data_IF_689469493229
#
_entry.id   IF_689469493229
#
_cell.length_a   1.000
_cell.length_b   1.000
_cell.length_c   1.000
_cell.angle_alpha   90.00
_cell.angle_beta   90.00
_cell.angle_gamma   90.00
#
_symmetry.space_group_name_H-M   'P 1'
#
loop_
_entity.id
_entity.type
_entity.pdbx_description
1 polymer ?
#
# COMPACT_ATOMS: atom_id res chain seq x y z
N UNK A 1 -23.49 -25.21 4.54
CA UNK A 1 -22.47 -26.07 4.49
C UNK A 1 -21.00 -25.49 4.50
N UNK A 2 -19.98 -25.76 4.97
CA UNK A 2 -19.22 -25.18 5.61
C UNK A 2 -18.30 -24.60 4.03
N UNK A 3 -18.32 -23.39 3.64
CA UNK A 3 -17.47 -22.92 2.44
C UNK A 3 -16.16 -22.92 2.56
N UNK A 4 -15.62 -23.51 3.55
CA UNK A 4 -14.01 -22.85 3.67
C UNK A 4 -13.55 -24.24 2.73
N UNK A 5 -12.42 -24.11 1.98
CA UNK A 5 -11.33 -24.49 1.14
C UNK A 5 -10.08 -24.27 2.04
N UNK A 6 -9.15 -25.21 1.77
CA UNK A 6 -7.50 -24.93 2.52
C UNK A 6 -6.95 -25.67 1.32
N UNK A 7 -5.40 -25.14 1.34
CA UNK A 7 -4.29 -25.50 0.39
C UNK A 7 -3.58 -25.03 1.44
N UNK A 8 -2.36 -26.36 1.43
CA UNK A 8 -0.83 -26.57 1.70
C UNK A 8 -0.06 -26.77 0.84
N UNK A 9 0.94 -26.11 0.90
CA UNK A 9 2.13 -26.36 0.00
C UNK A 9 3.46 -27.29 0.80
N UNK A 10 3.74 -28.05 0.03
CA UNK A 10 4.39 -29.44 0.31
C UNK A 10 6.24 -29.33 0.31
N UNK A 11 7.00 -29.13 0.75
CA UNK A 11 8.16 -29.09 0.86
C UNK A 11 8.66 -29.75 -0.83
N UNK A 12 8.43 -30.62 -1.46
CA UNK A 12 8.71 -30.74 -2.64
C UNK A 12 7.97 -29.61 -4.02
N UNK A 13 7.70 -28.62 -3.51
CA UNK A 13 6.74 -27.54 -4.50
C UNK A 13 5.51 -27.73 -4.72
N UNK A 14 4.94 -29.07 -4.28
CA UNK A 14 3.52 -29.21 -5.29
C UNK A 14 2.94 -28.82 -3.81
N UNK A 15 1.20 -28.60 -4.32
CA UNK A 15 -0.05 -28.30 -3.39
C UNK A 15 -0.74 -29.01 -3.17
N UNK A 16 -1.55 -28.99 -2.16
CA UNK A 16 -2.87 -30.12 -1.76
C UNK A 16 -3.79 -28.77 -1.35
N UNK A 17 -4.97 -29.25 -1.55
CA UNK A 17 -6.66 -28.59 -1.59
C UNK A 17 -6.83 -29.42 -1.34
N UNK A 18 -7.96 -29.03 -0.06
CA UNK A 18 -9.21 -29.59 0.61
C UNK A 18 -10.20 -28.58 0.72
N UNK A 19 -11.23 -28.84 0.79
CA UNK A 19 -12.45 -28.41 1.72
C UNK A 19 -13.59 -27.78 0.05
N UNK A 20 -14.28 -26.61 -0.01
CA UNK A 20 -15.07 -26.32 -0.41
C UNK A 20 -14.46 -26.13 -2.10
N UNK A 21 -15.13 -26.94 -3.26
CA UNK A 21 -14.58 -27.23 -4.23
C UNK A 21 -14.49 -26.00 -5.29
N UNK A 22 -15.30 -25.20 -5.25
CA UNK A 22 -16.30 -23.56 -5.54
C UNK A 22 -14.80 -23.00 -5.27
N UNK A 23 -14.51 -22.82 -3.87
CA UNK A 23 -13.57 -21.81 -3.33
C UNK A 23 -12.09 -22.67 -3.60
N UNK A 24 -11.90 -22.81 -4.58
CA UNK A 24 -10.29 -24.09 -4.80
C UNK A 24 -9.85 -25.01 -4.31
N UNK A 25 -10.91 -25.47 -2.97
CA UNK A 25 -10.69 -26.95 -2.13
C UNK A 25 -10.64 -27.72 -3.72
N UNK A 26 -10.52 -29.10 -2.76
CA UNK A 26 -10.24 -30.28 -3.93
C UNK A 26 -9.96 -30.60 -4.98
N UNK A 27 -9.46 -29.54 -5.58
CA UNK A 27 -8.90 -29.21 -7.09
C UNK A 27 -8.07 -30.19 -7.78
N UNK A 28 -8.68 -31.11 -8.34
CA UNK A 28 -7.90 -32.42 -8.90
C UNK A 28 -6.89 -31.59 -10.08
N UNK A 29 -7.02 -30.44 -10.74
CA UNK A 29 -6.11 -29.51 -10.99
C UNK A 29 -4.87 -29.28 -10.57
N UNK A 30 -5.03 -28.64 -9.22
CA UNK A 30 -4.01 -27.58 -8.19
C UNK A 30 -3.51 -29.67 -7.82
N UNK A 31 -3.87 -30.50 -7.98
CA UNK A 31 -3.31 -31.80 -7.49
C UNK A 31 -2.08 -32.14 -8.41
N UNK A 32 -2.35 -32.08 -9.96
CA UNK A 32 -1.83 -32.44 -11.12
C UNK A 32 -0.91 -31.82 -11.94
N UNK A 33 -0.80 -30.24 -11.86
CA UNK A 33 -0.16 -29.85 -12.21
C UNK A 33 0.21 -28.70 -11.86
N UNK A 34 -0.03 -28.15 -10.54
CA UNK A 34 0.80 -27.24 -10.10
C UNK A 34 1.77 -27.54 -8.91
N UNK A 35 2.90 -27.38 -9.44
CA UNK A 35 4.06 -27.64 -9.17
C UNK A 35 5.43 -26.55 -9.16
N UNK A 36 6.27 -27.23 -8.41
CA UNK A 36 6.92 -25.90 -8.33
C UNK A 36 7.05 -24.57 -7.74
N UNK A 37 6.50 -24.89 -6.80
CA UNK A 37 5.38 -23.40 -6.11
C UNK A 37 6.53 -23.13 -4.77
N UNK A 38 6.97 -21.41 -4.73
CA UNK A 38 7.21 -21.59 -3.67
C UNK A 38 6.32 -20.67 -2.50
N UNK A 39 5.15 -20.37 -2.85
CA UNK A 39 4.72 -19.69 -1.84
C UNK A 39 2.93 -19.71 -1.92
N UNK A 40 2.02 -19.86 -0.51
CA UNK A 40 0.57 -19.91 -1.45
C UNK A 40 0.76 -18.81 -0.85
N UNK A 41 -0.24 -17.80 -0.89
CA UNK A 41 -1.54 -17.25 -0.34
C UNK A 41 -3.04 -17.46 -0.59
N UNK A 42 -4.05 -16.87 0.61
CA UNK A 42 -5.71 -17.18 0.15
C UNK A 42 -5.81 -15.81 0.02
N UNK A 43 -6.39 -15.49 -0.81
CA UNK A 43 -7.48 -14.31 -1.32
C UNK A 43 -8.21 -14.19 -2.80
N UNK A 44 -8.93 -13.43 -3.14
CA UNK A 44 -9.67 -13.69 -4.29
C UNK A 44 -8.92 -14.08 -5.73
N UNK A 45 -9.15 -15.32 -6.51
CA UNK A 45 -10.33 -15.84 -6.21
C UNK A 45 -10.62 -17.23 -5.61
N UNK A 46 -9.34 -17.66 -4.39
CA UNK A 46 -9.42 -18.16 -3.77
C UNK A 46 -7.69 -18.40 -3.00
N UNK A 47 -7.30 -18.78 -4.09
CA UNK A 47 -5.74 -18.98 -4.02
C UNK A 47 -5.17 -18.57 -4.56
N UNK A 48 -3.55 -18.05 -4.44
CA UNK A 48 -2.89 -17.27 -5.32
C UNK A 48 -1.71 -18.23 -4.62
N UNK A 49 -0.53 -18.49 -6.07
CA UNK A 49 0.63 -19.26 -6.23
C UNK A 49 1.64 -18.33 -6.65
N UNK A 50 3.08 -18.49 -6.35
CA UNK A 50 4.28 -17.92 -6.67
C UNK A 50 5.06 -19.21 -7.23
N UNK A 51 5.48 -19.12 -8.00
CA UNK A 51 6.44 -21.14 -8.94
C UNK A 51 7.72 -20.28 -8.67
N UNK A 52 8.34 -21.01 -9.17
CA UNK A 52 10.17 -20.89 -8.77
C UNK A 52 10.87 -19.86 -10.31
N UNK A 53 10.03 -19.76 -11.03
CA UNK A 53 10.24 -18.60 -12.16
C UNK A 53 9.53 -17.58 -12.32
N UNK A 54 8.73 -17.07 -10.67
CA UNK A 54 8.17 -16.13 -10.36
C UNK A 54 7.16 -15.80 -11.36
N UNK A 55 6.33 -17.21 -11.75
CA UNK A 55 5.02 -17.10 -12.56
C UNK A 55 4.00 -17.36 -11.23
N UNK A 56 3.11 -16.29 -11.32
CA UNK A 56 1.97 -15.89 -10.64
C UNK A 56 0.66 -16.94 -10.64
N UNK A 57 0.39 -17.61 -10.11
CA UNK A 57 -0.89 -18.35 -10.57
C UNK A 57 -1.96 -18.39 -9.62
N UNK A 58 -3.52 -18.40 -9.77
CA UNK A 58 -4.43 -18.51 -9.09
C UNK A 58 -5.52 -19.03 -9.63
N UNK A 59 -6.15 -19.52 -8.50
CA UNK A 59 -7.15 -20.57 -8.65
C UNK A 59 -8.27 -20.57 -7.58
N UNK A 60 -9.72 -21.04 -8.12
CA UNK A 60 -11.00 -20.71 -7.65
C UNK A 60 -12.31 -19.91 -7.53
N UNK A 61 -12.85 -20.14 -7.15
CA UNK A 61 -14.01 -18.79 -7.23
C UNK A 61 -13.44 -17.84 -7.89
N UNK A 62 -13.67 -17.33 -9.28
CA UNK A 62 -13.98 -16.00 -9.71
C UNK A 62 -15.88 -16.03 -9.94
N UNK A 63 -16.16 -14.88 -9.45
CA UNK A 63 -17.66 -14.34 -9.75
C UNK A 63 -17.65 -14.40 -10.91
N UNK A 64 -18.72 -14.91 -11.77
CA UNK A 64 -18.93 -14.72 -13.17
C UNK A 64 -19.03 -13.55 -14.18
N UNK A 65 -19.53 -12.21 -13.15
CA UNK A 65 -19.59 -10.85 -13.67
C UNK A 65 -18.20 -10.40 -13.29
N UNK A 66 -17.53 -10.89 -12.31
CA UNK A 66 -15.97 -10.07 -11.97
C UNK A 66 -15.06 -11.14 -13.63
N UNK A 67 -15.39 -10.38 -14.77
CA UNK A 67 -13.77 -10.62 -15.77
C UNK A 67 -12.58 -9.89 -14.91
N UNK A 68 -11.75 -11.25 -14.85
CA UNK A 68 -10.62 -11.07 -14.73
C UNK A 68 -9.68 -10.63 -16.23
N UNK A 69 -9.57 -9.64 -16.53
CA UNK A 69 -8.89 -9.24 -18.01
C UNK A 69 -7.67 -8.68 -17.74
N UNK A 70 -6.95 -10.00 -18.93
CA UNK A 70 -5.75 -9.68 -18.92
C UNK A 70 -5.01 -11.05 -17.96
N UNK A 71 -5.65 -11.93 -17.53
CA UNK A 71 -5.55 -13.03 -17.37
C UNK A 71 -5.71 -13.99 -17.75
N UNK A 72 -4.67 -14.86 -18.12
CA UNK A 72 -4.67 -16.19 -19.14
C UNK A 72 -5.43 -17.20 -18.46
N UNK A 73 -6.48 -18.27 -18.99
CA UNK A 73 -6.54 -19.47 -18.50
C UNK A 73 -6.23 -20.34 -19.07
N UNK A 74 -5.93 -21.36 -18.02
CA UNK A 74 -4.68 -22.59 -18.88
C UNK A 74 -5.17 -23.35 -18.08
N UNK A 75 -5.32 -24.88 -17.99
CA UNK A 75 -6.07 -25.80 -17.23
C UNK A 75 -6.77 -25.38 -15.65
N UNK A 76 -7.68 -24.29 -15.93
CA UNK A 76 -8.37 -24.58 -14.78
C UNK A 76 -7.59 -23.26 -14.05
N UNK A 77 -6.25 -22.00 -14.30
CA UNK A 77 -5.60 -22.04 -13.64
C UNK A 77 -6.03 -20.07 -14.06
N UNK A 78 -5.52 -19.19 -13.22
CA UNK A 78 -5.48 -17.69 -13.68
C UNK A 78 -3.98 -17.91 -13.89
N UNK A 79 -3.53 -17.34 -15.23
CA UNK A 79 -1.74 -16.83 -14.93
C UNK A 79 -2.18 -15.06 -15.36
N UNK A 80 -1.16 -14.70 -14.93
CA UNK A 80 -1.11 -12.85 -14.96
C UNK A 80 -0.13 -13.39 -16.74
N UNK A 81 0.43 -13.81 -16.79
CA UNK A 81 1.23 -13.63 -18.26
C UNK A 81 2.46 -12.93 -17.75
N UNK A 82 2.94 -12.62 -16.92
CA UNK A 82 3.84 -11.94 -15.87
C UNK A 82 5.27 -12.85 -16.45
N UNK A 83 6.59 -12.76 -16.47
CA UNK A 83 7.86 -13.45 -16.10
C UNK A 83 7.86 -12.56 -15.18
N UNK A 84 9.22 -13.56 -14.14
CA UNK A 84 9.57 -13.26 -12.93
C UNK A 84 8.98 -11.62 -12.28
N UNK A 85 7.65 -12.31 -11.69
CA UNK A 85 7.29 -11.11 -10.59
C UNK A 85 8.33 -10.25 -9.38
N UNK A 86 8.65 -9.49 -9.34
CA UNK A 86 9.08 -8.71 -8.41
C UNK A 86 9.03 -8.02 -7.21
N UNK A 87 7.47 -7.90 -7.31
CA UNK A 87 6.84 -7.42 -6.47
C UNK A 87 5.11 -7.99 -6.55
N UNK A 88 4.98 -8.76 -6.03
CA UNK A 88 3.21 -9.19 -5.23
C UNK A 88 2.48 -8.41 -4.59
N UNK A 89 1.88 -7.93 -4.12
CA UNK A 89 0.72 -7.13 -3.27
C UNK A 89 -0.75 -7.31 -3.37
N UNK A 90 -1.26 -7.45 -2.30
CA UNK A 90 -2.74 -8.17 -1.67
C UNK A 90 -3.48 -7.07 -0.70
N UNK A 91 -4.47 -6.76 -1.05
CA UNK A 91 -5.59 -6.18 -0.08
C UNK A 91 -6.75 -6.23 -0.43
N UNK A 92 -7.51 -7.40 0.80
CA UNK A 92 -8.85 -7.62 0.69
C UNK A 92 -8.83 -8.37 -0.33
N UNK A 93 -9.26 -8.92 -1.26
CA UNK A 93 -9.81 -9.05 -2.63
C UNK A 93 -9.34 -8.45 -3.61
N UNK A 94 -8.14 -7.97 -3.75
CA UNK A 94 -7.56 -7.03 -4.62
C UNK A 94 -6.20 -7.80 -4.41
N UNK A 95 -5.52 -8.05 -6.14
CA UNK A 95 -3.99 -8.02 -6.12
C UNK A 95 -3.49 -7.26 -7.12
N UNK A 96 -2.28 -7.10 -6.92
CA UNK A 96 -1.37 -6.50 -8.18
C UNK A 96 -0.14 -6.78 -8.28
N UNK A 97 0.96 -6.97 -9.06
CA UNK A 97 1.86 -7.99 -9.58
C UNK A 97 2.62 -7.05 -10.79
N UNK A 98 4.05 -6.63 -10.00
CA UNK A 98 5.41 -6.04 -11.30
C UNK A 98 6.19 -7.01 -11.54
N UNK A 99 5.98 -7.26 -12.87
CA UNK A 99 7.09 -8.10 -13.65
C UNK A 99 8.16 -7.52 -13.38
N UNK A 100 9.18 -8.34 -13.89
CA UNK A 100 10.67 -7.40 -14.20
C UNK A 100 10.98 -6.88 -15.54
N UNK A 101 10.36 -6.56 -16.15
CA UNK A 101 10.01 -5.48 -17.44
C UNK A 101 9.19 -4.40 -17.17
N UNK A 102 8.80 -4.45 -15.69
CA UNK A 102 8.63 -3.22 -15.22
C UNK A 102 7.08 -3.17 -16.22
N UNK A 103 5.89 -4.30 -16.67
CA UNK A 103 4.78 -4.43 -16.98
C UNK A 103 4.01 -4.78 -15.03
N UNK A 104 2.98 -4.09 -15.29
CA UNK A 104 2.17 -4.23 -13.93
C UNK A 104 0.52 -5.18 -14.80
N UNK A 105 0.20 -6.05 -13.42
CA UNK A 105 -0.76 -6.85 -13.46
C UNK A 105 -2.01 -6.67 -12.37
N UNK A 106 -3.04 -6.60 -12.16
CA UNK A 106 -3.82 -6.37 -11.39
C UNK A 106 -5.42 -7.11 -11.50
N UNK A 107 -5.71 -7.81 -10.33
CA UNK A 107 -6.70 -8.71 -11.00
C UNK A 107 -7.54 -8.53 -9.58
N UNK A 108 -9.53 -9.24 -8.84
CA UNK A 108 -9.95 -8.57 -8.01
C UNK A 108 -10.72 -7.11 -8.66
N UNK A 109 -11.29 -6.36 -7.18
CA UNK A 109 -11.66 -5.51 -6.68
C UNK A 109 -10.53 -4.03 -7.57
N UNK A 110 -10.61 -4.08 -8.72
CA UNK A 110 -9.95 -3.00 -9.42
C UNK A 110 -10.53 -1.83 -10.08
N UNK A 111 -11.71 -1.50 -9.55
CA UNK A 111 -12.71 0.06 -9.88
C UNK A 111 -13.18 -0.72 -11.26
N UNK A 112 -12.65 0.37 -12.50
CA UNK A 112 -13.72 0.34 -13.54
C UNK A 112 -12.71 -0.44 -14.48
N UNK A 113 -13.26 -1.30 -15.54
CA UNK A 113 -12.63 -2.20 -16.28
C UNK A 113 -11.86 -1.49 -17.50
N UNK A 114 -12.28 0.01 -18.03
CA UNK A 114 -11.38 1.11 -18.69
C UNK A 114 -10.12 1.31 -18.51
N UNK A 115 -10.08 1.42 -16.34
CA UNK A 115 -8.72 1.69 -15.76
C UNK A 115 -7.69 0.84 -16.05
N UNK A 116 -8.66 -0.63 -16.08
CA UNK A 116 -7.54 -1.55 -15.65
C UNK A 116 -6.66 -2.10 -17.14
N UNK A 117 -7.48 -2.13 -18.30
CA UNK A 117 -6.78 -1.73 -19.58
C UNK A 117 -5.95 -0.95 -19.63
N UNK A 118 -5.79 0.34 -19.56
CA UNK A 118 -5.04 1.44 -19.27
C UNK A 118 -3.60 1.35 -18.06
N UNK A 119 -4.22 0.63 -17.32
CA UNK A 119 -3.07 0.31 -16.27
C UNK A 119 -1.68 -0.77 -16.83
N UNK A 120 -2.93 -1.96 -17.07
CA UNK A 120 -1.97 -2.89 -17.96
C UNK A 120 -0.97 -2.42 -18.90
N UNK A 121 -1.67 -1.46 -19.55
CA UNK A 121 -0.82 -0.89 -20.29
C UNK A 121 0.52 -0.04 -20.39
N UNK A 122 0.36 0.28 -18.80
CA UNK A 122 2.07 1.05 -18.32
C UNK A 122 2.66 0.05 -18.39
N UNK A 123 4.11 0.98 -18.38
CA UNK A 123 5.23 0.55 -18.60
C UNK A 123 6.36 1.10 -17.09
N UNK A 124 7.55 0.18 -17.47
CA UNK A 124 8.18 0.92 -16.01
C UNK A 124 7.65 1.04 -14.90
N UNK A 125 6.83 0.14 -14.44
CA UNK A 125 6.04 0.90 -12.96
C UNK A 125 7.23 -0.03 -11.93
N UNK A 126 7.47 0.77 -10.99
CA UNK A 126 8.49 0.80 -10.37
C UNK A 126 8.39 -0.10 -8.79
N UNK A 127 7.02 0.73 -8.64
CA UNK A 127 5.86 -0.08 -7.34
C UNK A 127 5.27 0.08 -7.06
N UNK A 128 4.35 -0.53 -6.51
CA UNK A 128 2.81 -0.23 -6.23
C UNK A 128 2.50 -0.08 -4.59
N UNK A 129 1.57 0.74 -4.68
CA UNK A 129 0.87 1.10 -2.72
C UNK A 129 -0.31 0.74 -2.75
N UNK A 130 -0.62 0.52 -1.63
CA UNK A 130 -2.53 0.62 -1.40
C UNK A 130 -2.40 0.95 0.09
N UNK A 131 -3.66 1.39 0.52
CA UNK A 131 -4.63 1.61 1.65
C UNK A 131 -5.07 0.62 2.45
N UNK A 132 -5.34 0.77 3.73
CA UNK A 132 -6.00 -0.40 4.53
C UNK A 132 -8.06 -0.28 3.19
N UNK A 133 -8.22 0.68 2.85
CA UNK A 133 -9.41 0.72 2.15
C UNK A 133 -9.67 0.18 0.90
N UNK A 134 -8.80 -0.13 0.19
CA UNK A 134 -8.34 -0.98 -1.07
C UNK A 134 -8.44 0.13 -1.94
N UNK A 135 -7.95 1.50 -2.21
CA UNK A 135 -7.23 1.92 -2.76
C UNK A 135 -5.70 1.93 -3.15
N UNK A 136 -5.20 1.63 -4.64
CA UNK A 136 -4.34 1.32 -5.04
C UNK A 136 -3.53 2.74 -5.64
N UNK A 137 -1.97 3.01 -5.63
CA UNK A 137 -1.59 3.48 -6.61
C UNK A 137 -0.30 3.19 -6.72
N UNK A 138 0.46 3.45 -8.42
CA UNK A 138 1.53 2.28 -9.06
C UNK A 138 2.23 4.23 -9.00
N UNK A 139 3.74 3.94 -8.68
CA UNK A 139 5.02 4.73 -9.18
C UNK A 139 5.51 4.26 -10.57
N UNK A 140 5.92 5.28 -11.58
CA UNK A 140 6.66 4.51 -13.08
C UNK A 140 8.06 5.39 -12.62
N UNK A 141 8.95 4.65 -13.04
CA UNK A 141 10.56 5.21 -13.68
C UNK A 141 10.62 7.13 -13.56
N UNK A 142 9.34 7.31 -14.67
CA UNK A 142 9.52 8.75 -14.93
C UNK A 142 8.81 9.43 -13.81
N UNK A 143 8.36 8.72 -12.82
CA UNK A 143 7.88 9.41 -11.58
C UNK A 143 6.34 10.18 -11.80
N UNK A 144 5.52 9.16 -12.70
CA UNK A 144 4.29 9.25 -12.72
C UNK A 144 3.37 8.66 -11.79
N UNK A 145 2.01 9.14 -11.59
CA UNK A 145 1.70 7.78 -10.67
C UNK A 145 0.16 7.39 -11.28
N UNK A 146 -0.18 6.26 -11.36
CA UNK A 146 -1.70 5.87 -11.77
C UNK A 146 -2.37 5.36 -10.58
N UNK A 147 -3.57 5.17 -10.60
CA UNK A 147 -4.44 4.92 -9.37
C UNK A 147 -5.95 4.38 -9.86
N UNK A 148 -6.12 3.08 -8.76
CA UNK A 148 -7.37 2.38 -9.10
C UNK A 148 -7.82 1.74 -8.00
N UNK A 149 -8.71 1.35 -8.02
CA UNK A 149 -9.61 0.76 -6.45
C UNK A 149 -10.51 1.84 -6.47
N UNK A 150 -11.22 1.89 -4.65
CA UNK A 150 -11.77 2.43 -4.42
C UNK A 150 -11.83 3.96 -4.47
N UNK A 151 -12.62 4.54 -5.52
CA UNK A 151 -12.62 6.26 -5.36
C UNK A 151 -12.64 7.13 -4.77
N UNK A 152 -13.23 6.48 -3.67
CA UNK A 152 -13.85 8.11 -2.68
C UNK A 152 -11.76 7.57 -1.44
N UNK A 153 -11.31 6.22 -1.38
CA UNK A 153 -10.34 6.16 -0.70
C UNK A 153 -8.89 6.50 -1.69
N UNK A 154 -9.23 6.99 -2.41
CA UNK A 154 -8.10 8.03 -3.32
C UNK A 154 -7.35 7.17 -4.56
N UNK A 155 -8.61 6.01 -5.27
CA UNK A 155 -8.41 5.25 -6.31
C UNK A 155 -8.66 5.98 -7.48
N UNK A 156 -9.40 7.05 -7.17
CA UNK A 156 -9.51 8.22 -7.94
C UNK A 156 -8.94 9.45 -8.01
N UNK A 157 -7.87 9.85 -8.88
CA UNK A 157 -7.06 11.07 -8.59
C UNK A 157 -6.73 11.54 -9.36
N UNK A 158 -7.93 12.18 -10.49
CA UNK A 158 -8.42 13.05 -11.29
C UNK A 158 -8.47 14.74 -10.82
N UNK A 159 -8.95 14.95 -9.86
CA UNK A 159 -8.69 16.40 -9.30
C UNK A 159 -7.11 16.22 -9.18
N UNK A 160 -6.08 16.04 -8.76
CA UNK A 160 -4.56 15.86 -8.66
C UNK A 160 -3.88 15.83 -9.54
N UNK A 161 -4.41 14.62 -10.47
CA UNK A 161 -3.49 13.68 -11.57
C UNK A 161 -2.55 15.22 -12.03
N UNK A 162 -2.72 16.38 -12.41
CA UNK A 162 -1.68 17.69 -12.85
C UNK A 162 -0.13 17.87 -12.10
N UNK A 163 -0.81 17.51 -10.41
CA UNK A 163 0.58 17.32 -9.72
C UNK A 163 0.95 16.13 -9.62
N UNK A 164 0.63 15.47 -9.61
CA UNK A 164 1.19 13.92 -9.52
C UNK A 164 2.08 13.75 -10.39
N UNK A 165 3.40 14.47 -10.81
CA UNK A 165 4.27 14.31 -11.35
C UNK A 165 6.02 14.42 -10.13
N UNK A 166 7.06 13.52 -10.92
CA UNK A 166 8.06 13.66 -10.20
C UNK A 166 7.66 13.24 -9.20
N UNK A 167 6.96 12.11 -8.51
CA UNK A 167 6.47 11.46 -7.63
C UNK A 167 7.63 10.49 -7.02
N UNK A 168 8.60 10.70 -6.51
CA UNK A 168 9.61 9.29 -5.67
C UNK A 168 8.91 8.47 -4.49
N UNK A 169 8.10 8.94 -3.20
CA UNK A 169 7.49 8.32 -2.42
C UNK A 169 6.18 8.49 -2.54
N UNK A 170 5.15 7.44 -1.93
CA UNK A 170 3.82 7.56 -1.57
C UNK A 170 3.41 7.47 0.30
N UNK A 171 3.55 7.71 0.89
CA UNK A 171 2.81 7.48 1.77
C UNK A 171 1.35 7.19 2.15
N UNK A 172 0.86 6.00 2.79
CA UNK A 172 -0.54 6.22 2.80
C UNK A 172 -1.28 5.65 4.63
N UNK A 173 -2.08 6.88 5.05
CA UNK A 173 -3.26 6.85 6.08
C UNK A 173 -3.99 5.60 5.52
N UNK A 174 -5.12 5.19 6.14
CA UNK A 174 -6.00 4.06 6.07
C UNK A 174 -6.74 4.09 5.30
N UNK A 175 -6.97 5.60 4.47
CA UNK A 175 -8.21 5.82 3.52
C UNK A 175 -7.64 6.87 2.54
N UNK A 176 -6.28 7.16 2.74
CA UNK A 176 -5.58 8.69 1.95
C UNK A 176 -4.59 7.94 1.47
N UNK A 177 -3.90 9.24 0.58
CA UNK A 177 -2.53 8.97 0.05
C UNK A 177 -1.53 10.42 0.47
N UNK A 178 -0.89 10.75 0.67
CA UNK A 178 0.56 11.92 0.00
C UNK A 178 1.59 11.14 -0.84
N UNK A 179 1.43 12.01 -1.75
CA UNK A 179 3.10 11.99 -2.63
C UNK A 179 4.03 13.02 -1.99
N UNK A 180 4.94 12.64 -2.46
CA UNK A 180 6.35 13.46 -1.92
C UNK A 180 7.39 13.44 -3.37
N UNK A 181 7.38 14.63 -3.92
CA UNK A 181 7.96 15.06 -5.58
C UNK A 181 9.41 15.17 -5.10
N UNK A 182 9.80 14.73 -6.12
CA UNK A 182 11.49 15.55 -6.12
C UNK A 182 11.93 16.93 -5.58
N UNK A 183 10.78 17.86 -5.86
CA UNK A 183 11.15 18.93 -5.70
C UNK A 183 10.95 19.32 -4.16
N UNK A 184 10.60 18.76 -3.15
CA UNK A 184 10.66 18.32 -2.24
C UNK A 184 9.18 19.26 -1.65
N UNK A 185 8.26 19.14 -2.75
CA UNK A 185 6.68 19.21 -2.77
C UNK A 185 5.72 17.82 -2.82
N UNK A 186 4.49 18.53 -1.90
CA UNK A 186 3.77 17.52 -1.38
C UNK A 186 2.34 17.26 -2.01
N UNK A 187 1.67 16.16 -2.59
CA UNK A 187 0.70 16.51 -3.44
C UNK A 187 -0.43 15.52 -1.96
N UNK A 188 -1.37 15.36 -1.85
CA UNK A 188 -2.70 14.66 -1.15
C UNK A 188 -3.94 14.09 -1.51
N UNK A 189 -4.32 13.19 -1.46
CA UNK A 189 -5.89 12.76 -2.58
C UNK A 189 -6.26 11.67 -1.83
N UNK A 190 -7.51 11.41 -1.53
CA UNK A 190 -8.70 10.84 -0.84
C UNK A 190 -9.49 10.64 0.48
N UNK A 191 -9.74 10.18 1.58
CA UNK A 191 -10.35 10.73 2.56
C UNK A 191 -9.79 12.01 3.06
N UNK A 192 -10.88 13.14 3.01
CA UNK A 192 -10.47 14.11 3.73
C UNK A 192 -10.12 14.39 4.44
N UNK A 193 -11.42 13.73 5.73
CA UNK A 193 -10.91 13.77 6.99
C UNK A 193 -9.60 12.81 7.33
N UNK A 194 -8.98 11.88 6.47
CA UNK A 194 -8.12 11.05 7.19
C UNK A 194 -6.82 11.37 5.97
N UNK A 195 -6.54 12.85 6.26
CA UNK A 195 -5.39 13.56 5.85
C UNK A 195 -5.18 13.71 4.36
N UNK A 196 -6.28 13.06 3.40
CA UNK A 196 -6.59 13.21 1.96
C UNK A 196 -7.03 14.97 1.76
N UNK A 197 -6.69 15.93 2.06
CA UNK A 197 -6.91 17.02 2.16
C UNK A 197 -5.45 17.90 3.03
N UNK A 198 -4.37 19.02 2.70
CA UNK A 198 -3.66 19.57 3.38
C UNK A 198 -3.52 20.84 2.64
N UNK A 199 -4.90 21.47 2.13
CA UNK A 199 -4.57 22.84 1.87
C UNK A 199 -4.51 23.60 2.63
N UNK A 200 -5.15 23.74 4.47
CA UNK A 200 -5.04 24.16 5.37
C UNK A 200 -2.63 24.68 5.11
N UNK A 201 -2.42 23.68 5.05
CA UNK A 201 -1.05 23.37 5.57
C UNK A 201 0.08 23.25 4.15
N UNK A 202 -0.98 23.37 3.11
CA UNK A 202 -0.28 23.32 1.84
C UNK A 202 1.06 24.43 1.84
N UNK A 203 0.84 25.82 2.12
CA UNK A 203 2.07 26.42 2.29
C UNK A 203 3.76 25.99 3.21
N UNK A 204 3.38 24.78 3.85
CA UNK A 204 4.45 24.96 4.87
C UNK A 204 5.47 23.35 4.08
N UNK A 205 3.97 22.67 3.21
CA UNK A 205 4.74 21.57 2.46
C UNK A 205 5.87 21.95 1.47
N UNK A 206 6.85 22.13 1.70
CA UNK A 206 8.27 22.62 0.87
C UNK A 206 9.11 22.31 1.23
N UNK A 207 9.90 22.12 0.54
CA UNK A 207 10.86 21.30 0.54
C UNK A 207 10.98 20.01 1.76
N UNK A 208 9.86 19.17 1.34
CA UNK A 208 9.81 18.26 2.53
C UNK A 208 11.12 16.92 1.88
N UNK A 209 11.20 16.52 3.25
CA UNK A 209 12.43 15.62 2.85
C UNK A 209 11.88 13.80 3.45
N UNK A 210 10.79 13.95 4.01
CA UNK A 210 10.35 12.61 4.96
C UNK A 210 8.76 12.69 4.47
N UNK A 211 7.72 11.72 4.65
CA UNK A 211 6.46 11.94 5.29
C UNK A 211 6.61 10.33 6.25
N UNK A 212 5.58 10.50 6.87
CA UNK A 212 4.80 9.61 8.19
C UNK A 212 3.86 9.76 8.12
N UNK A 213 2.96 8.13 8.51
CA UNK A 213 1.29 8.16 8.28
C UNK A 213 1.23 7.43 9.34
N UNK A 214 0.09 7.87 10.26
CA UNK A 214 -0.69 7.06 11.23
C UNK A 214 -1.82 6.58 10.30
N UNK A 215 -2.92 5.92 10.82
CA UNK A 215 -4.04 5.66 10.35
C UNK A 215 -4.78 6.78 9.71
N UNK A 216 -4.76 8.21 10.55
CA UNK A 216 -5.65 8.84 9.93
C UNK A 216 -5.15 9.96 9.79
N UNK A 217 -4.11 10.01 9.71
CA UNK A 217 -2.69 11.75 9.89
C UNK A 217 -1.79 11.47 9.13
N UNK A 218 -1.10 12.22 8.76
CA UNK A 218 0.16 12.40 8.53
C UNK A 218 1.29 13.59 9.03
N UNK A 219 2.32 13.47 9.05
CA UNK A 219 3.38 14.51 9.41
C UNK A 219 4.92 14.40 8.15
N UNK A 220 5.02 15.39 8.11
CA UNK A 220 6.16 15.89 7.21
C UNK A 220 7.05 16.25 7.57
N UNK A 221 8.44 16.02 7.55
CA UNK A 221 9.97 16.70 7.90
C UNK A 221 9.95 17.08 6.89
N UNK A 222 10.76 18.30 7.12
CA UNK A 222 11.03 19.47 6.65
C UNK A 222 12.99 18.95 6.41
N UNK A 223 13.57 19.73 5.72
CA UNK A 223 14.83 19.84 5.16
C UNK A 223 15.62 20.80 6.40
N UNK A 224 14.89 22.19 6.74
CA UNK A 224 15.57 22.57 7.78
C UNK A 224 14.92 22.26 9.00
N UNK A 225 14.52 20.56 9.35
CA UNK A 225 14.29 19.77 10.68
C UNK A 225 13.50 20.61 11.25
N UNK A 226 12.09 20.80 10.84
CA UNK A 226 11.30 21.49 11.22
C UNK A 226 9.80 20.41 10.83
N UNK A 227 8.76 20.12 11.07
CA UNK A 227 7.58 19.37 11.36
C UNK A 227 6.54 20.05 10.92
N UNK A 228 5.82 19.67 9.96
CA UNK A 228 4.25 20.05 9.68
C UNK A 228 3.58 18.67 9.98
N UNK A 229 2.05 18.66 10.35
CA UNK A 229 0.68 17.41 10.16
C UNK A 229 -0.04 18.05 10.06
N UNK A 230 -1.12 17.21 9.70
CA UNK A 230 -2.25 17.32 8.96
C UNK A 230 -3.32 16.12 8.98
N UNK A 231 -4.39 16.32 8.62
CA UNK A 231 -5.42 15.11 9.13
C UNK A 231 -6.29 14.58 10.18
N UNK A 232 -6.58 13.64 10.58
CA UNK A 232 -7.20 13.77 12.14
C UNK A 232 -6.78 14.32 13.16
N UNK A 233 -7.25 14.96 14.08
CA UNK A 233 -6.41 15.32 15.22
C UNK A 233 -6.20 14.86 16.45
N UNK A 234 -7.64 13.83 17.20
CA UNK A 234 -7.49 12.22 17.33
C UNK A 234 -6.48 11.49 16.78
N UNK A 235 -5.85 11.40 15.72
CA UNK A 235 -4.66 10.47 15.16
C UNK A 235 -3.66 10.96 14.88
N UNK A 236 -2.93 12.49 15.90
CA UNK A 236 -1.76 13.21 15.49
C UNK A 236 -1.70 14.09 14.22
N UNK A 237 -2.69 14.52 13.87
CA UNK A 237 -3.03 15.92 12.36
C UNK A 237 -2.65 16.67 13.40
N UNK A 238 -2.75 17.29 14.74
CA UNK A 238 -2.49 18.59 15.15
C UNK A 238 -1.15 18.09 16.40
N UNK A 239 -0.03 18.71 15.90
CA UNK A 239 1.20 19.00 16.85
C UNK A 239 1.02 20.19 17.03
N UNK A 240 0.39 21.47 17.56
CA UNK A 240 0.20 22.50 17.72
C UNK A 240 0.93 22.36 19.34
N UNK A 241 0.58 21.81 20.11
CA UNK A 241 1.09 21.55 21.61
C UNK A 241 2.39 21.55 21.52
N UNK A 242 3.06 20.76 20.59
CA UNK A 242 4.40 20.83 20.42
C UNK A 242 4.85 20.74 19.48
N UNK A 243 4.78 22.46 18.97
CA UNK A 243 5.13 22.61 17.87
C UNK A 243 6.79 23.23 18.24
N UNK A 244 6.68 24.41 19.04
CA UNK A 244 8.04 24.70 19.43
C UNK A 244 9.38 23.71 19.59
N UNK A 245 8.85 22.68 20.19
CA UNK A 245 9.69 21.93 20.33
C UNK A 245 10.13 20.85 19.37
N UNK A 246 9.87 20.82 17.70
CA UNK A 246 9.74 20.06 16.85
C UNK A 246 10.61 20.90 15.84
N UNK A 247 11.96 20.70 16.08
CA UNK A 247 13.16 21.64 15.46
C UNK A 247 14.27 20.73 15.11
N UNK A 248 14.99 20.98 14.55
CA UNK A 248 16.10 19.96 14.31
C UNK A 248 15.82 18.46 14.63
N UNK A 249 14.79 18.25 14.08
CA UNK A 249 14.08 16.92 13.78
C UNK A 249 15.20 15.78 13.12
N UNK A 250 15.57 14.84 12.94
CA UNK A 250 16.42 14.14 12.05
C UNK A 250 15.25 12.80 11.30
N UNK A 251 14.31 12.48 12.05
CA UNK A 251 13.39 11.25 12.10
C UNK A 251 12.64 11.34 12.42
N UNK A 252 11.21 10.87 11.88
CA UNK A 252 9.32 10.55 12.16
C UNK A 252 9.07 9.42 12.21
N UNK A 253 8.19 8.75 13.02
CA UNK A 253 8.22 7.57 13.50
C UNK A 253 6.50 7.28 13.74
N UNK A 254 5.69 6.84 13.05
CA UNK A 254 4.34 7.13 13.25
C UNK A 254 4.09 5.57 14.51
N UNK A 255 3.10 5.71 14.81
CA UNK A 255 1.98 4.45 15.61
C UNK A 255 0.58 4.56 15.31
N UNK A 256 -0.01 3.98 15.40
CA UNK A 256 -1.85 3.70 14.72
C UNK A 256 -2.23 4.85 14.91
N UNK A 257 -1.83 5.85 15.77
CA UNK A 257 -2.55 7.46 15.90
C UNK A 257 -1.81 8.32 16.45
N UNK A 258 -0.41 8.18 17.01
CA UNK A 258 0.63 8.97 17.26
C UNK A 258 1.87 9.21 16.30
N UNK A 259 2.28 10.23 16.74
CA UNK A 259 3.78 10.18 16.73
C UNK A 259 4.99 10.46 17.42
N UNK A 260 6.38 10.34 16.90
CA UNK A 260 7.20 10.52 17.67
C UNK A 260 8.52 11.11 16.81
N UNK A 261 9.18 11.74 17.25
CA UNK A 261 10.12 12.71 16.35
C UNK A 261 11.29 12.56 17.06
N UNK A 262 12.43 11.93 16.37
CA UNK A 262 14.07 12.17 17.25
C UNK A 262 14.68 13.25 16.50
N UNK A 263 14.78 14.25 17.65
CA UNK A 263 16.30 15.50 17.53
C UNK A 263 17.34 15.05 17.27
N UNK A 264 18.22 15.98 16.78
CA UNK A 264 19.69 15.79 16.27
C UNK A 264 20.43 15.67 17.74
N UNK A 265 19.75 16.22 18.86
CA UNK A 265 20.54 15.78 20.22
C UNK A 265 20.31 14.75 21.12
N UNK A 266 18.93 13.86 20.25
CA UNK A 266 18.60 12.42 20.69
C UNK A 266 17.62 12.70 21.60
N UNK A 267 17.06 13.71 21.91
CA UNK A 267 15.58 14.32 22.71
C UNK A 267 14.73 13.33 21.46
N UNK A 268 13.52 13.64 22.67
CA UNK A 268 12.43 12.44 21.38
C UNK A 268 10.93 13.82 21.93
N UNK A 269 10.56 13.83 20.62
CA UNK A 269 8.87 14.84 21.13
C UNK A 269 8.24 13.77 20.77
N UNK A 270 7.04 13.63 21.18
CA UNK A 270 5.78 12.37 21.02
C UNK A 270 4.46 13.62 20.85
N UNK A 271 3.68 13.33 20.37
CA UNK A 271 2.16 14.18 20.24
C UNK A 271 1.33 12.95 19.49
N UNK A 272 0.10 13.70 19.82
CA UNK A 272 -1.37 12.02 19.66
C UNK A 272 -1.80 11.74 20.73
N UNK A 273 -2.17 10.99 21.03
CA UNK A 273 -3.65 10.37 21.43
C UNK A 273 -2.85 9.14 22.61
N UNK A 274 -2.39 9.67 24.20
CA UNK A 274 -1.41 9.04 25.00
C UNK A 274 -1.90 7.91 24.61
N UNK A 275 -3.00 7.32 24.53
CA UNK A 275 -3.57 5.86 24.26
C UNK A 275 -2.61 5.24 23.32
N UNK A 276 -2.63 5.74 22.21
CA UNK A 276 -1.78 5.21 20.93
C UNK A 276 -0.18 6.07 21.10
N UNK A 277 0.48 6.04 22.14
CA UNK A 277 1.81 6.55 22.25
C UNK A 277 2.17 7.74 22.09
N UNK A 278 1.30 8.34 22.10
CA UNK A 278 1.53 10.29 22.10
C UNK A 278 2.24 11.00 23.21
N UNK A 279 2.06 9.97 24.48
CA UNK A 279 3.05 10.44 25.60
C UNK A 279 3.70 9.65 26.21
N UNK A 280 5.54 10.25 25.95
CA UNK A 280 6.16 9.65 26.51
C UNK A 280 6.88 9.92 27.82
N UNK A 281 6.17 10.73 28.68
CA UNK A 281 6.79 11.43 29.80
C UNK A 281 6.88 10.17 30.99
N UNK A 282 6.47 9.44 30.82
CA UNK A 282 6.96 7.72 31.77
C UNK A 282 8.19 7.17 31.80
N UNK A 283 8.94 7.40 30.53
CA UNK A 283 10.03 6.85 30.00
C UNK A 283 11.12 8.02 29.40
N UNK A 284 11.04 9.37 30.13
CA UNK A 284 11.51 10.40 29.26
C UNK A 284 13.31 10.37 29.54
N UNK A 285 13.08 9.88 31.05
CA UNK A 285 14.43 9.06 31.40
C UNK A 285 15.26 7.74 30.94
N UNK A 286 14.67 7.19 30.06
CA UNK A 286 15.18 6.29 29.35
C UNK A 286 15.62 6.38 27.93
N UNK A 287 14.71 7.88 27.43
CA UNK A 287 14.94 8.14 26.00
C UNK A 287 16.08 9.11 25.77
N UNK A 288 17.41 8.60 26.64
CA UNK A 288 18.47 9.64 26.94
C UNK A 288 19.23 9.13 25.22
N UNK A 289 19.54 9.92 24.16
CA UNK A 289 20.74 9.43 23.04
C UNK A 289 20.26 8.48 22.29
N UNK A 290 19.35 8.54 21.38
CA UNK A 290 18.86 7.93 20.26
C UNK A 290 19.35 8.69 19.29
N UNK A 291 19.48 7.42 18.13
CA UNK A 291 20.15 7.62 16.95
C UNK A 291 19.47 7.60 15.55
#
# INVERSE_FOLDING_TARGET
ANDAAFAALRADGSVVTWGCHEQGGNSQQVRQHLHGVRCIQKGYPGFTAIKDHGQVVSWGFIDPDVHLPGLDQEEGFYLTGLSDVKELRMMGDSWAAIGSDGRIKTWGYTGDRQKQYRLHALRGVKRIIHNESNAWAAITNDGSVATWGEPCSGGDSRSVKRRLKKVEHIQTSGSAFAALRADGGVVTWGVQDQGGNSTAVQRYLTNVTEIQASCAAFAALRADGTVVTWGKKNHGGDCSAVQEQLHDVTCIQASLGAFAAIRSDGSVVTWGPPSLGGNSSRVKEQLGRLK
#
